data_IF_318171621265
#
_entry.id   IF_318171621265
#
_cell.length_a   1.000
_cell.length_b   1.000
_cell.length_c   1.000
_cell.angle_alpha   90.00
_cell.angle_beta   90.00
_cell.angle_gamma   90.00
#
_symmetry.space_group_name_H-M   'P 1'
#
loop_
_entity.id
_entity.type
_entity.pdbx_description
1 polymer ?
#
# COMPACT_ATOMS: atom_id res chain seq x y z
N UNK A 1 22.07 -9.66 -12.63
CA UNK A 1 20.59 -10.09 -13.18
C UNK A 1 19.61 -8.42 -13.92
N UNK A 2 18.86 -9.05 -15.07
CA UNK A 2 18.30 -8.26 -16.03
C UNK A 2 17.88 -6.83 -15.34
N UNK A 3 17.96 -5.81 -16.31
CA UNK A 3 17.88 -4.46 -16.47
C UNK A 3 16.26 -4.55 -17.21
N UNK A 4 14.85 -3.82 -16.63
CA UNK A 4 13.94 -3.71 -17.12
C UNK A 4 13.56 -2.79 -17.26
N UNK A 5 13.68 -2.69 -18.85
CA UNK A 5 13.78 -1.51 -19.69
C UNK A 5 12.05 -1.71 -19.75
N UNK A 6 11.11 -0.22 -19.51
CA UNK A 6 10.10 -0.52 -19.44
C UNK A 6 9.65 1.16 -20.28
N UNK A 7 9.29 1.21 -21.47
CA UNK A 7 9.05 2.28 -22.25
C UNK A 7 8.18 4.14 -21.72
N UNK A 8 8.91 5.01 -22.14
CA UNK A 8 7.84 5.95 -21.79
C UNK A 8 7.04 6.30 -23.06
N UNK A 9 5.53 6.04 -22.47
CA UNK A 9 4.56 6.86 -23.80
C UNK A 9 3.72 7.25 -22.60
N UNK A 10 4.27 8.94 -23.73
CA UNK A 10 2.83 9.81 -23.40
C UNK A 10 1.88 9.80 -23.71
N UNK A 11 0.87 10.25 -23.14
CA UNK A 11 -0.47 10.96 -23.50
C UNK A 11 -1.30 10.67 -22.08
N UNK A 12 -1.65 12.03 -21.65
CA UNK A 12 -2.43 12.96 -21.20
C UNK A 12 -2.62 12.76 -19.65
N UNK A 13 -2.14 13.67 -18.82
CA UNK A 13 -2.79 13.97 -17.75
C UNK A 13 -2.55 13.85 -16.23
N UNK A 14 -1.90 14.42 -15.44
CA UNK A 14 -1.21 14.03 -14.13
C UNK A 14 -0.59 12.61 -13.99
N UNK A 15 1.28 12.69 -14.35
CA UNK A 15 2.04 12.04 -13.92
C UNK A 15 2.16 12.62 -12.48
N UNK A 16 1.55 11.97 -11.46
CA UNK A 16 2.21 12.40 -10.30
C UNK A 16 3.75 11.40 -10.40
N UNK A 17 4.67 12.33 -10.60
CA UNK A 17 5.80 12.25 -10.06
C UNK A 17 6.19 11.29 -9.34
N UNK A 18 6.67 10.00 -9.41
CA UNK A 18 6.79 9.39 -8.25
C UNK A 18 8.60 9.14 -8.18
N UNK A 19 9.02 10.26 -8.11
CA UNK A 19 10.15 9.99 -7.26
C UNK A 19 10.16 9.49 -6.53
N UNK A 20 10.71 8.40 -5.99
CA UNK A 20 10.83 7.12 -5.16
C UNK A 20 11.46 7.78 -3.62
N UNK A 21 9.94 8.70 -3.17
CA UNK A 21 10.05 8.91 -1.54
C UNK A 21 9.20 8.17 -1.23
N UNK A 22 9.99 6.92 -0.57
CA UNK A 22 9.60 5.77 0.20
C UNK A 22 8.44 6.04 1.53
N UNK A 23 7.20 5.23 0.76
CA UNK A 23 6.48 5.68 2.06
C UNK A 23 6.07 5.33 3.30
N UNK A 24 5.28 5.64 4.53
CA UNK A 24 5.11 4.89 5.76
C UNK A 24 4.08 3.85 5.50
N UNK A 25 3.99 2.80 5.97
CA UNK A 25 3.00 1.44 5.90
C UNK A 25 3.10 0.86 7.08
N UNK A 26 1.92 0.13 7.95
CA UNK A 26 2.24 -1.12 8.50
C UNK A 26 2.59 -1.94 8.12
N UNK A 27 4.28 -2.91 8.60
CA UNK A 27 4.10 -4.08 7.60
C UNK A 27 3.99 -5.16 8.98
N UNK A 28 3.78 -6.28 8.52
CA UNK A 28 3.67 -7.55 9.04
C UNK A 28 4.73 -8.49 8.71
N UNK A 29 6.03 -8.14 9.64
CA UNK A 29 7.54 -8.79 9.29
C UNK A 29 7.06 -10.82 9.25
N UNK A 30 5.91 -11.10 10.64
CA UNK A 30 5.69 -12.11 10.41
C UNK A 30 4.26 -12.46 10.69
N UNK A 31 3.58 -13.47 10.44
CA UNK A 31 2.44 -13.84 10.78
C UNK A 31 1.93 -14.07 12.11
N UNK A 32 1.08 -13.31 12.04
CA UNK A 32 0.66 -13.29 13.93
C UNK A 32 -0.37 -12.44 13.82
N UNK A 33 -0.20 -12.45 15.40
CA UNK A 33 -1.23 -10.69 15.74
C UNK A 33 -1.05 -9.60 15.39
N UNK A 34 -2.27 -8.29 15.59
CA UNK A 34 -1.73 -7.22 15.44
C UNK A 34 -0.70 -6.73 16.43
N UNK A 35 -0.29 -7.13 17.55
CA UNK A 35 0.89 -6.49 18.27
C UNK A 35 1.79 -6.73 17.76
N UNK A 36 2.14 -7.85 16.19
CA UNK A 36 3.32 -8.05 15.28
C UNK A 36 3.41 -7.16 14.16
N UNK A 37 2.24 -5.76 14.14
CA UNK A 37 2.36 -4.92 13.15
C UNK A 37 3.16 -3.95 13.67
N UNK A 38 4.42 -3.25 12.85
CA UNK A 38 5.52 -2.57 12.55
C UNK A 38 4.91 -1.00 11.91
N UNK A 39 4.99 -0.04 12.16
CA UNK A 39 5.45 1.28 11.51
C UNK A 39 6.89 0.95 11.13
N UNK A 40 6.71 0.65 9.53
CA UNK A 40 8.17 1.54 8.47
C UNK A 40 7.74 1.81 7.34
N UNK A 41 8.90 1.80 6.40
CA UNK A 41 9.27 2.67 5.86
C UNK A 41 9.25 1.78 4.19
N UNK A 42 8.28 1.57 2.88
CA UNK A 42 8.31 1.02 2.02
C UNK A 42 8.53 1.73 0.74
N UNK A 43 8.65 1.17 -0.35
CA UNK A 43 8.13 1.62 -2.07
C UNK A 43 7.20 2.01 -1.87
N UNK A 44 6.55 3.27 -2.50
CA UNK A 44 4.65 2.82 -2.98
C UNK A 44 4.81 2.33 -4.08
N UNK A 45 3.94 1.45 -3.75
CA UNK A 45 3.07 0.57 -5.10
C UNK A 45 3.07 1.25 -6.52
N UNK A 46 3.29 0.51 -7.84
CA UNK A 46 2.77 0.95 -8.98
C UNK A 46 1.59 0.62 -9.48
N UNK A 47 0.55 1.01 -9.35
CA UNK A 47 -0.82 0.93 -9.97
C UNK A 47 -0.81 0.28 -11.22
N UNK A 48 -1.46 -0.87 -11.21
CA UNK A 48 -2.02 -1.23 -12.64
C UNK A 48 -2.55 -0.20 -13.67
N UNK A 49 -3.05 -0.91 -14.93
CA UNK A 49 -3.82 0.15 -15.96
C UNK A 49 -5.12 0.18 -15.33
N UNK A 50 -5.79 -0.02 -15.01
CA UNK A 50 -6.93 0.41 -14.20
C UNK A 50 -6.81 0.43 -12.81
N UNK A 51 -5.55 0.78 -12.14
CA UNK A 51 -6.02 1.04 -10.61
C UNK A 51 -5.63 2.52 -10.35
N UNK A 52 -5.96 2.81 -9.40
CA UNK A 52 -5.56 4.27 -8.70
C UNK A 52 -4.50 4.03 -7.23
N UNK A 53 -3.54 4.76 -7.02
CA UNK A 53 -2.81 5.13 -5.95
C UNK A 53 -3.43 6.69 -5.27
N UNK A 54 -4.07 6.06 -4.16
CA UNK A 54 -4.61 6.67 -2.86
C UNK A 54 -3.84 7.09 -1.88
N UNK A 55 -3.76 8.29 -1.31
CA UNK A 55 -2.98 8.58 -0.34
C UNK A 55 -4.06 8.69 0.85
N UNK A 56 -3.71 7.61 1.99
CA UNK A 56 -4.82 7.73 2.78
C UNK A 56 -4.50 8.85 3.98
N UNK A 57 -5.73 9.44 4.50
CA UNK A 57 -5.38 10.51 5.69
C UNK A 57 -5.71 9.84 6.84
N UNK A 58 -6.99 9.06 6.84
CA UNK A 58 -7.37 8.41 8.06
C UNK A 58 -7.11 6.70 7.46
N UNK A 59 -7.42 6.12 8.27
CA UNK A 59 -7.71 4.39 8.31
C UNK A 59 -8.39 4.01 9.69
N UNK A 60 -9.81 3.13 9.91
CA UNK A 60 -9.90 2.80 10.68
C UNK A 60 -9.83 1.26 11.08
N UNK A 61 -9.46 0.42 12.35
CA UNK A 61 -9.74 -1.11 12.37
C UNK A 61 -11.16 -1.45 12.99
N UNK A 62 -11.90 -2.39 12.28
CA UNK A 62 -13.07 -2.83 12.52
C UNK A 62 -12.52 -3.89 13.84
N UNK A 63 -12.82 -3.74 15.16
CA UNK A 63 -12.55 -4.84 16.16
C UNK A 63 -13.56 -5.73 15.92
N UNK A 64 -13.78 -6.78 15.65
CA UNK A 64 -14.49 -7.39 16.09
C UNK A 64 -15.04 -8.24 17.61
N UNK A 65 -15.78 -7.94 18.32
CA UNK A 65 -15.66 -8.86 19.77
C UNK A 65 -16.09 -9.49 19.89
N UNK A 66 -15.07 -10.53 20.51
CA UNK A 66 -15.69 -12.05 21.09
C UNK A 66 -17.03 -11.80 21.66
N UNK A 67 -17.88 -12.73 20.57
CA UNK A 67 -19.23 -13.08 21.37
C UNK A 67 -20.51 -12.87 20.59
N UNK A 68 -20.30 -12.23 19.09
CA UNK A 68 -21.49 -11.65 17.94
C UNK A 68 -21.04 -12.69 17.11
N UNK A 69 -21.59 -14.02 17.75
CA UNK A 69 -21.72 -15.23 16.70
C UNK A 69 -23.19 -15.28 17.38
N UNK A 70 -24.40 -14.69 17.72
CA UNK A 70 -25.56 -15.06 18.25
C UNK A 70 -26.71 -15.17 17.24
N UNK A 71 -27.19 -16.23 16.40
CA UNK A 71 -27.98 -16.56 15.81
C UNK A 71 -29.30 -16.45 15.99
#
# INVERSE_FOLDING_TARGET
MTAILARASLLGGIYLRSESRMMHALLQPRYGTTDDLALGRTEPPSPGDDEVLLRVRAASRVIRMPGDDSV
#
